data_IF_122630340802
#
_entry.id   IF_122630340802
#
_cell.length_a   1.000
_cell.length_b   1.000
_cell.length_c   1.000
_cell.angle_alpha   90.00
_cell.angle_beta   90.00
_cell.angle_gamma   90.00
#
_symmetry.space_group_name_H-M   'P 1'
#
loop_
_entity.id
_entity.type
_entity.pdbx_description
1 polymer ?
#
# COMPACT_ATOMS: atom_id res chain seq x y z
N UNK A 1 34.05 38.52 -35.72
CA UNK A 1 33.78 38.73 -33.95
C UNK A 1 32.27 39.17 -34.44
N UNK A 2 31.53 38.12 -33.85
CA UNK A 2 29.92 38.44 -34.08
C UNK A 2 29.62 38.16 -32.45
N UNK A 3 29.26 39.66 -32.01
CA UNK A 3 28.29 39.82 -31.05
C UNK A 3 27.06 38.98 -30.64
N UNK A 4 26.83 38.53 -29.73
CA UNK A 4 25.62 37.76 -29.55
C UNK A 4 24.79 38.63 -28.90
N UNK A 5 23.45 38.60 -29.83
CA UNK A 5 22.36 39.44 -29.15
C UNK A 5 22.23 39.60 -27.99
N UNK A 6 22.00 40.62 -27.14
CA UNK A 6 21.95 40.64 -26.04
C UNK A 6 20.51 40.30 -25.39
N UNK A 7 20.26 39.31 -24.47
CA UNK A 7 18.55 39.00 -24.54
C UNK A 7 17.99 40.29 -23.93
N UNK A 8 16.46 40.27 -24.02
CA UNK A 8 15.89 41.81 -23.51
C UNK A 8 15.52 41.00 -22.08
N UNK A 9 14.87 41.26 -21.03
CA UNK A 9 14.19 41.06 -20.00
C UNK A 9 12.77 40.08 -20.04
N UNK A 10 12.54 40.03 -20.88
CA UNK A 10 11.24 39.51 -21.32
C UNK A 10 11.60 38.00 -22.08
N UNK A 11 12.59 37.36 -22.42
CA UNK A 11 13.26 37.20 -23.75
C UNK A 11 13.84 35.63 -21.93
N UNK A 12 14.65 36.54 -21.00
CA UNK A 12 14.89 35.81 -19.74
C UNK A 12 14.28 35.68 -19.22
N UNK A 13 13.26 36.03 -18.57
CA UNK A 13 12.01 35.52 -18.21
C UNK A 13 10.70 34.24 -18.79
N UNK A 14 10.85 33.93 -20.16
CA UNK A 14 10.52 32.81 -20.77
C UNK A 14 11.36 31.80 -20.69
N UNK A 15 12.51 31.98 -20.66
CA UNK A 15 13.72 30.89 -20.67
C UNK A 15 13.18 30.42 -19.29
N UNK A 16 13.79 30.94 -18.09
CA UNK A 16 13.56 30.43 -16.58
C UNK A 16 12.07 29.88 -16.05
N UNK A 17 10.72 30.54 -16.74
CA UNK A 17 9.47 30.66 -16.43
C UNK A 17 8.79 29.54 -16.78
N UNK A 18 9.01 29.41 -18.17
CA UNK A 18 8.26 28.59 -19.11
C UNK A 18 8.15 26.73 -18.43
N UNK A 19 6.61 26.74 -18.73
CA UNK A 19 6.30 25.17 -19.00
C UNK A 19 6.40 24.59 -19.63
N UNK A 20 7.57 23.49 -18.62
CA UNK A 20 8.12 22.35 -19.39
C UNK A 20 7.43 20.78 -19.59
N UNK A 21 7.05 20.19 -20.90
CA UNK A 21 6.64 19.08 -21.22
C UNK A 21 7.42 18.19 -21.06
N UNK A 22 9.05 18.42 -21.22
CA UNK A 22 10.03 17.34 -21.31
C UNK A 22 11.24 17.95 -20.78
N UNK A 23 11.76 16.91 -19.74
CA UNK A 23 13.07 16.99 -18.72
C UNK A 23 13.90 15.68 -19.67
N UNK A 24 14.72 16.60 -20.48
CA UNK A 24 15.92 15.97 -21.10
C UNK A 24 17.33 16.08 -20.42
N UNK A 25 17.28 16.89 -19.47
CA UNK A 25 18.75 16.86 -18.57
C UNK A 25 18.51 16.01 -16.94
N UNK A 26 17.76 15.38 -17.06
CA UNK A 26 17.51 14.79 -15.76
C UNK A 26 17.52 13.36 -16.33
N UNK A 27 18.81 13.24 -16.65
CA UNK A 27 19.10 11.85 -16.88
C UNK A 27 18.94 10.68 -15.89
N UNK A 28 18.26 9.26 -15.99
CA UNK A 28 18.06 8.33 -15.02
C UNK A 28 18.91 7.70 -13.79
N UNK A 29 19.19 8.41 -12.61
CA UNK A 29 19.95 7.78 -11.58
C UNK A 29 21.09 8.77 -10.97
N UNK A 30 21.32 9.95 -12.30
CA UNK A 30 21.93 10.84 -11.82
C UNK A 30 21.42 11.53 -10.57
N UNK A 31 20.41 12.02 -10.85
CA UNK A 31 19.43 13.55 -9.02
C UNK A 31 18.80 13.00 -8.17
N UNK A 32 18.62 11.61 -8.56
CA UNK A 32 17.26 10.73 -7.74
C UNK A 32 17.51 11.27 -6.55
N UNK A 33 18.52 10.88 -6.11
CA UNK A 33 18.89 11.46 -4.44
C UNK A 33 17.57 12.34 -3.98
N UNK A 34 17.81 14.02 -5.18
CA UNK A 34 17.56 15.13 -5.34
C UNK A 34 15.80 15.01 -5.64
N UNK A 35 15.22 13.72 -5.96
CA UNK A 35 13.61 14.25 -6.41
C UNK A 35 12.90 13.09 -4.78
N UNK A 36 12.61 13.91 -4.27
CA UNK A 36 11.56 13.25 -3.67
C UNK A 36 10.11 13.13 -3.97
N UNK A 37 10.36 11.19 -2.89
CA UNK A 37 9.69 10.50 -3.82
C UNK A 37 7.94 10.66 -3.95
N UNK A 38 7.53 11.29 -2.50
CA UNK A 38 6.21 11.12 -2.32
C UNK A 38 6.38 12.69 -2.42
N UNK A 39 6.76 14.20 -2.42
CA UNK A 39 6.16 15.33 -2.77
C UNK A 39 6.09 15.32 -3.83
N UNK A 40 5.16 15.70 -4.61
CA UNK A 40 5.05 16.12 -5.95
C UNK A 40 5.44 17.57 -6.32
N UNK A 41 5.38 18.39 -5.45
CA UNK A 41 5.91 19.92 -5.69
C UNK A 41 6.79 19.78 -5.55
N UNK A 42 7.92 19.11 -4.63
CA UNK A 42 9.45 19.45 -4.30
C UNK A 42 10.11 18.66 -5.81
N UNK A 43 9.26 17.50 -5.40
CA UNK A 43 10.15 17.16 -6.70
C UNK A 43 10.21 17.51 -8.16
N UNK A 44 8.87 18.32 -8.45
CA UNK A 44 9.16 18.57 -9.56
C UNK A 44 10.04 19.90 -9.43
N UNK A 45 10.20 20.89 -8.24
CA UNK A 45 10.91 22.16 -8.24
C UNK A 45 12.46 21.23 -8.36
N UNK A 46 12.57 20.46 -8.15
CA UNK A 46 13.93 19.78 -8.53
C UNK A 46 14.47 19.53 -9.57
N UNK A 47 13.44 18.71 -10.40
CA UNK A 47 13.52 18.48 -12.30
C UNK A 47 13.80 19.65 -12.62
N UNK A 48 12.52 21.04 -12.55
CA UNK A 48 12.95 21.73 -13.01
C UNK A 48 14.51 22.66 -12.80
N UNK A 49 14.43 22.76 -11.67
CA UNK A 49 15.79 23.53 -11.13
C UNK A 49 17.27 22.69 -12.36
N UNK A 50 16.93 21.42 -12.11
CA UNK A 50 18.34 20.63 -13.30
C UNK A 50 18.33 20.99 -14.82
N UNK A 51 16.30 21.30 -14.94
CA UNK A 51 16.77 21.26 -16.34
C UNK A 51 16.84 23.27 -16.83
N UNK A 52 16.73 23.93 -15.56
CA UNK A 52 16.87 25.67 -16.14
C UNK A 52 18.45 25.52 -15.34
N UNK A 53 19.07 24.79 -14.82
CA UNK A 53 20.19 24.73 -14.92
C UNK A 53 21.36 24.45 -15.94
N UNK A 54 20.86 23.11 -16.33
CA UNK A 54 21.42 22.04 -17.10
C UNK A 54 21.56 22.91 -18.62
N UNK A 55 19.83 23.06 -19.15
CA UNK A 55 20.00 23.13 -20.27
C UNK A 55 19.85 24.69 -20.54
N UNK A 56 19.80 25.87 -19.74
CA UNK A 56 19.18 26.93 -19.78
C UNK A 56 20.62 27.96 -19.25
N UNK A 57 21.04 28.03 -18.06
CA UNK A 57 22.40 28.46 -17.22
C UNK A 57 23.39 27.64 -17.70
N UNK A 58 23.97 26.84 -18.03
CA UNK A 58 25.41 26.40 -18.35
C UNK A 58 25.65 26.72 -19.99
N UNK A 59 24.53 26.75 -20.73
CA UNK A 59 24.55 27.12 -22.28
C UNK A 59 24.64 28.94 -22.52
N UNK A 60 24.81 29.52 -21.11
CA UNK A 60 24.94 30.90 -21.30
C UNK A 60 26.35 31.50 -22.54
N UNK A 61 26.06 32.24 -23.15
CA UNK A 61 26.77 32.95 -24.49
C UNK A 61 28.29 33.43 -24.09
N UNK A 62 28.06 34.09 -23.18
CA UNK A 62 29.30 35.44 -22.22
C UNK A 62 28.89 35.69 -21.10
N UNK A 63 29.81 36.16 -20.82
CA UNK A 63 29.61 36.73 -18.76
C UNK A 63 28.43 37.11 -18.15
N UNK A 64 28.26 38.63 -19.70
CA UNK A 64 27.08 39.27 -18.87
C UNK A 64 25.98 38.54 -19.22
N UNK A 65 25.82 37.72 -20.20
CA UNK A 65 24.41 36.97 -20.19
C UNK A 65 24.50 35.74 -18.94
N UNK A 66 25.54 35.21 -18.64
CA UNK A 66 25.45 34.42 -17.99
C UNK A 66 25.47 34.43 -16.46
N UNK A 67 25.71 36.23 -16.13
CA UNK A 67 25.25 36.92 -15.10
C UNK A 67 23.75 37.31 -15.18
N UNK A 68 23.12 37.64 -16.25
CA UNK A 68 21.49 37.93 -16.01
C UNK A 68 20.96 36.47 -16.19
N UNK A 69 21.31 35.51 -16.77
CA UNK A 69 20.77 34.07 -16.43
C UNK A 69 21.14 33.70 -15.13
N UNK A 70 21.80 33.62 -14.31
CA UNK A 70 22.31 33.62 -12.89
C UNK A 70 20.98 34.84 -11.77
N UNK A 71 20.83 35.62 -12.57
CA UNK A 71 20.23 36.50 -11.26
C UNK A 71 18.62 36.14 -11.66
N UNK A 72 17.64 35.65 -12.89
CA UNK A 72 16.43 35.25 -13.20
C UNK A 72 16.54 34.06 -12.58
N UNK A 73 17.66 33.22 -12.94
CA UNK A 73 17.28 31.62 -12.49
C UNK A 73 17.03 31.84 -11.00
N UNK A 74 18.24 32.73 -9.80
CA UNK A 74 17.82 32.83 -8.45
C UNK A 74 16.33 33.59 -8.41
N UNK A 75 15.99 34.58 -8.86
CA UNK A 75 14.55 34.90 -9.20
C UNK A 75 13.44 33.64 -8.95
N UNK A 76 13.68 33.09 -9.63
CA UNK A 76 12.58 31.95 -10.00
C UNK A 76 12.42 31.11 -8.81
N UNK A 77 14.28 30.78 -8.73
CA UNK A 77 14.45 29.65 -7.48
C UNK A 77 13.87 30.50 -5.87
N UNK A 78 13.70 31.71 -5.71
CA UNK A 78 13.42 32.19 -4.74
C UNK A 78 12.06 32.52 -4.51
N UNK A 79 11.19 32.09 -5.64
CA UNK A 79 9.97 32.49 -5.97
C UNK A 79 9.23 31.18 -5.29
N UNK A 80 9.75 30.18 -5.96
CA UNK A 80 9.75 28.65 -5.24
C UNK A 80 9.86 28.51 -4.01
N UNK A 81 10.87 28.95 -3.55
CA UNK A 81 11.28 28.39 -2.03
C UNK A 81 9.89 29.69 -1.12
N UNK A 82 9.94 30.64 -1.88
CA UNK A 82 8.75 31.39 -0.88
C UNK A 82 7.80 30.82 -1.18
N UNK A 83 7.00 29.73 -1.97
CA UNK A 83 5.85 29.64 -2.13
C UNK A 83 5.53 28.35 -1.24
N UNK A 84 6.89 27.32 -1.26
CA UNK A 84 6.80 26.35 -0.88
C UNK A 84 7.02 26.42 0.74
N UNK A 85 7.83 27.20 1.36
CA UNK A 85 8.22 27.14 3.16
C UNK A 85 7.67 28.40 3.78
N UNK A 86 6.63 28.75 2.81
CA UNK A 86 5.42 29.94 3.86
C UNK A 86 6.70 30.63 3.18
N UNK A 87 7.16 31.81 2.87
CA UNK A 87 8.63 32.45 2.65
C UNK A 87 9.34 32.11 4.08
N UNK A 88 10.30 30.99 3.98
CA UNK A 88 11.08 30.71 5.18
C UNK A 88 10.35 30.65 6.55
N UNK A 89 8.84 30.86 7.07
CA UNK A 89 8.28 30.80 8.29
C UNK A 89 7.94 29.13 8.39
N UNK A 90 8.12 27.94 7.31
CA UNK A 90 7.69 26.82 7.65
C UNK A 90 8.85 25.80 8.11
N UNK A 91 8.79 25.21 9.53
CA UNK A 91 10.35 24.51 9.98
C UNK A 91 10.09 23.34 8.58
N UNK A 92 8.85 23.06 9.00
CA UNK A 92 9.39 21.38 8.22
C UNK A 92 9.15 21.39 6.90
N UNK A 93 8.76 22.17 5.80
CA UNK A 93 9.12 22.61 4.72
C UNK A 93 10.46 23.25 4.73
N UNK A 94 11.15 24.11 5.26
CA UNK A 94 12.58 24.53 5.35
C UNK A 94 13.23 23.59 5.28
N UNK A 95 12.97 22.12 5.86
CA UNK A 95 14.09 21.32 6.31
C UNK A 95 14.13 20.69 4.70
N UNK A 96 12.94 20.09 4.28
CA UNK A 96 12.79 19.47 3.04
C UNK A 96 13.69 20.31 1.98
N UNK A 97 13.51 21.80 1.78
CA UNK A 97 14.19 22.60 1.04
C UNK A 97 15.50 22.69 0.96
N UNK A 98 15.99 22.44 2.37
CA UNK A 98 17.56 22.19 2.73
C UNK A 98 17.99 21.19 1.68
N UNK A 99 17.59 20.08 2.30
CA UNK A 99 18.13 18.87 1.72
C UNK A 99 17.75 18.11 0.43
N UNK A 100 16.77 18.57 0.01
CA UNK A 100 16.68 18.79 -1.70
C UNK A 100 17.00 19.25 -2.53
N UNK A 101 17.10 20.81 -2.33
CA UNK A 101 17.14 21.73 -3.50
C UNK A 101 18.34 22.48 -2.97
N UNK A 102 18.65 22.64 -2.00
CA UNK A 102 19.80 23.53 -1.68
C UNK A 102 21.22 22.78 -2.02
N UNK A 103 21.15 21.16 -1.49
CA UNK A 103 22.13 20.58 -1.45
C UNK A 103 22.39 19.67 -3.04
N UNK A 104 20.96 19.99 -4.34
CA UNK A 104 20.89 20.04 -5.62
C UNK A 104 21.58 20.88 -5.90
N UNK A 105 21.52 22.16 -5.62
CA UNK A 105 22.07 23.13 -6.24
C UNK A 105 23.72 23.30 -6.05
N UNK A 106 24.13 22.37 -5.11
CA UNK A 106 25.56 22.56 -4.65
C UNK A 106 25.65 21.58 -5.36
N UNK A 107 25.43 20.02 -5.89
CA UNK A 107 25.97 19.23 -7.19
C UNK A 107 25.72 20.00 -8.31
N UNK A 108 24.97 20.74 -8.71
CA UNK A 108 24.99 21.34 -9.88
C UNK A 108 25.99 22.27 -10.30
N UNK A 109 26.20 23.38 -9.58
CA UNK A 109 27.51 24.07 -9.23
C UNK A 109 28.59 23.48 -8.94
N UNK A 110 28.69 22.06 -8.25
CA UNK A 110 30.20 21.50 -8.55
C UNK A 110 30.71 21.38 -10.08
N UNK A 111 29.20 20.93 -10.92
CA UNK A 111 29.37 20.58 -12.21
C UNK A 111 30.20 21.74 -13.38
N UNK A 112 30.13 22.71 -12.71
CA UNK A 112 30.64 23.71 -13.81
C UNK A 112 31.95 24.38 -13.29
N UNK A 113 32.73 24.83 -14.55
CA UNK A 113 34.08 25.68 -14.56
C UNK A 113 34.17 27.11 -13.91
N UNK A 114 34.91 27.16 -12.64
CA UNK A 114 35.02 28.68 -11.84
C UNK A 114 34.52 29.85 -12.11
N UNK A 115 34.99 29.99 -13.98
CA UNK A 115 34.86 31.16 -13.82
C UNK A 115 32.84 31.95 -14.47
N UNK A 116 32.50 31.07 -14.34
CA UNK A 116 31.09 31.35 -14.58
C UNK A 116 30.48 29.93 -13.76
N UNK A 117 30.48 30.18 -12.43
CA UNK A 117 29.78 30.19 -11.60
C UNK A 117 28.39 30.43 -10.87
N UNK A 118 27.18 29.92 -10.74
CA UNK A 118 25.79 30.66 -10.81
C UNK A 118 25.94 30.74 -8.56
N UNK A 119 26.65 32.18 -8.34
CA UNK A 119 26.33 31.94 -7.16
C UNK A 119 24.76 31.82 -6.51
N UNK A 120 24.24 31.00 -5.74
CA UNK A 120 23.53 30.70 -5.18
C UNK A 120 23.02 31.79 -4.09
N UNK A 121 21.39 32.87 -4.26
CA UNK A 121 21.05 33.89 -3.52
C UNK A 121 20.28 33.16 -2.82
N UNK A 122 20.53 32.82 -1.44
CA UNK A 122 19.96 32.38 -0.45
C UNK A 122 18.56 33.03 0.52
N UNK A 123 18.46 34.45 0.36
CA UNK A 123 17.92 35.41 0.80
C UNK A 123 16.64 35.50 0.44
N UNK A 124 15.98 35.15 1.66
CA UNK A 124 14.04 35.62 1.24
C UNK A 124 13.97 36.83 1.03
N UNK A 125 12.96 37.13 0.64
CA UNK A 125 12.04 38.29 0.54
C UNK A 125 11.79 39.07 1.89
N UNK A 126 12.06 39.77 2.51
CA UNK A 126 11.55 40.43 3.65
C UNK A 126 10.40 40.41 3.97
N UNK A 127 9.08 40.07 3.01
CA UNK A 127 7.94 40.32 3.05
C UNK A 127 7.69 39.02 4.44
N UNK A 128 6.59 39.51 5.03
CA UNK A 128 5.92 38.92 5.83
C UNK A 128 5.34 38.34 5.12
N UNK A 129 4.75 36.87 5.33
CA UNK A 129 4.02 35.26 5.01
C UNK A 129 2.48 35.69 6.84
N UNK A 130 1.30 35.90 6.10
CA UNK A 130 0.08 35.56 6.72
C UNK A 130 0.50 34.13 7.50
N UNK A 131 0.73 34.49 9.07
CA UNK A 131 0.90 33.23 9.67
C UNK A 131 -0.56 32.38 9.80
N UNK A 132 -1.83 33.09 10.33
CA UNK A 132 -3.03 32.34 9.86
C UNK A 132 -3.18 31.10 8.16
N UNK A 133 -2.26 31.37 7.41
CA UNK A 133 -2.31 30.86 6.28
C UNK A 133 -1.44 29.98 6.08
N UNK A 134 -0.42 29.30 7.04
CA UNK A 134 0.43 28.32 7.30
C UNK A 134 -0.49 26.56 7.13
N UNK A 135 -0.09 26.36 6.59
CA UNK A 135 -0.18 24.40 6.72
C UNK A 135 -0.53 23.98 7.70
N UNK A 136 -1.16 23.11 8.20
CA UNK A 136 -1.24 21.97 9.19
C UNK A 136 0.26 21.45 9.05
N UNK A 137 1.07 21.24 8.61
CA UNK A 137 1.87 20.18 8.74
C UNK A 137 3.26 21.54 8.79
N UNK A 138 3.19 22.37 9.34
CA UNK A 138 4.31 23.44 8.73
C UNK A 138 5.50 23.64 9.68
N UNK A 139 4.82 23.58 11.39
CA UNK A 139 5.64 23.70 12.46
C UNK A 139 5.53 22.18 13.05
N UNK A 140 5.40 21.28 12.74
CA UNK A 140 5.40 19.56 12.75
C UNK A 140 6.83 19.26 12.45
N UNK A 141 7.35 18.16 13.28
CA UNK A 141 8.43 17.26 12.86
C UNK A 141 8.07 16.15 12.08
N UNK A 142 8.92 15.81 11.11
CA UNK A 142 8.63 14.66 10.14
C UNK A 142 7.70 13.50 10.42
N UNK A 143 8.07 13.12 11.81
CA UNK A 143 7.35 12.21 12.57
C UNK A 143 5.49 12.21 12.67
N UNK A 144 5.64 13.65 13.27
CA UNK A 144 3.97 14.14 13.06
C UNK A 144 3.19 14.07 11.56
N UNK A 145 4.13 14.90 10.39
CA UNK A 145 4.16 14.57 9.95
C UNK A 145 3.68 13.43 9.06
N UNK A 146 4.49 12.28 9.26
CA UNK A 146 4.13 10.97 8.82
C UNK A 146 3.09 10.39 9.58
N UNK A 147 2.65 10.58 10.81
CA UNK A 147 1.84 9.86 11.73
C UNK A 147 -0.19 10.78 11.15
N UNK A 148 -0.33 11.73 10.66
CA UNK A 148 -0.88 12.06 9.69
C UNK A 148 -0.96 11.95 8.40
N UNK A 149 0.04 11.63 7.52
CA UNK A 149 -0.14 11.50 6.34
C UNK A 149 -0.44 9.70 5.90
N UNK A 150 0.01 8.95 7.43
CA UNK A 150 -0.60 7.71 6.75
C UNK A 150 -1.71 7.61 6.39
N UNK A 151 -2.21 6.55 6.04
CA UNK A 151 -3.63 6.38 5.41
C UNK A 151 -4.33 6.23 6.67
N UNK A 152 -5.31 6.92 5.95
CA UNK A 152 -6.30 7.53 8.04
C UNK A 152 -6.92 6.19 7.95
N UNK A 153 -6.47 6.41 9.64
CA UNK A 153 -6.69 5.23 10.38
C UNK A 153 -7.89 3.99 9.66
N UNK A 154 -8.86 5.23 9.77
CA UNK A 154 -10.37 4.47 9.02
C UNK A 154 -9.79 3.81 7.70
N UNK A 155 -9.45 4.16 6.67
CA UNK A 155 -8.95 3.09 5.33
C UNK A 155 -7.85 2.16 5.35
N UNK A 156 -6.55 2.32 6.69
CA UNK A 156 -5.81 1.43 7.00
C UNK A 156 -7.37 -0.06 7.62
N UNK A 157 -8.14 0.61 8.80
CA UNK A 157 -9.17 -0.31 8.95
C UNK A 157 -9.81 -0.99 8.80
N UNK A 158 -10.58 -0.21 7.19
CA UNK A 158 -11.57 -1.14 6.26
C UNK A 158 -10.61 -1.72 5.23
N UNK A 159 -9.78 -1.71 5.06
CA UNK A 159 -8.71 -2.83 4.58
C UNK A 159 -8.06 -4.06 5.35
N UNK A 160 -7.82 -3.94 6.85
CA UNK A 160 -7.76 -4.90 7.17
C UNK A 160 -9.03 -5.88 7.84
N UNK A 161 -9.93 -5.35 7.28
CA UNK A 161 -11.09 -5.49 7.84
C UNK A 161 -11.50 -6.62 6.42
N UNK A 162 -11.68 -5.87 5.23
CA UNK A 162 -11.97 -6.51 3.89
C UNK A 162 -10.90 -7.67 3.91
N UNK A 163 -10.03 -7.40 4.48
CA UNK A 163 -8.91 -8.76 4.01
C UNK A 163 -9.06 -10.17 5.59
N UNK A 164 -9.51 -9.21 6.28
CA UNK A 164 -9.98 -10.48 7.21
C UNK A 164 -11.22 -11.17 7.14
N UNK A 165 -12.41 -9.99 6.48
CA UNK A 165 -13.52 -11.16 5.97
C UNK A 165 -13.29 -11.98 4.76
N UNK A 166 -12.50 -11.31 3.68
CA UNK A 166 -12.29 -12.48 3.10
C UNK A 166 -11.33 -13.85 3.20
N UNK A 167 -10.46 -13.46 3.96
CA UNK A 167 -9.93 -14.77 5.01
C UNK A 167 -10.92 -15.85 5.11
N UNK A 168 -11.56 -15.25 6.13
CA UNK A 168 -12.52 -15.91 6.99
C UNK A 168 -13.86 -16.74 6.15
N UNK A 169 -13.94 -15.79 5.05
CA UNK A 169 -14.98 -16.54 4.16
C UNK A 169 -14.23 -17.97 3.12
N UNK A 170 -13.10 -17.59 3.25
CA UNK A 170 -12.32 -18.81 2.35
C UNK A 170 -12.33 -19.81 3.09
N UNK A 171 -11.78 -19.16 4.04
CA UNK A 171 -11.50 -20.70 5.43
C UNK A 171 -12.81 -21.60 5.29
N UNK A 172 -14.12 -20.29 5.82
CA UNK A 172 -15.24 -21.35 5.63
C UNK A 172 -15.84 -22.28 4.71
N UNK A 173 -15.61 -21.62 3.49
CA UNK A 173 -15.76 -22.45 1.94
C UNK A 173 -14.51 -23.96 1.95
N UNK A 174 -13.38 -23.52 2.43
CA UNK A 174 -12.40 -24.91 2.34
C UNK A 174 -13.12 -25.95 3.66
N UNK A 175 -13.35 -25.47 4.57
CA UNK A 175 -14.00 -26.20 5.76
C UNK A 175 -15.33 -26.84 5.16
N UNK A 176 -16.08 -26.45 4.76
CA UNK A 176 -17.57 -27.01 3.67
C UNK A 176 -16.64 -28.27 2.62
N UNK A 177 -15.89 -27.60 1.89
CA UNK A 177 -15.06 -28.44 0.89
C UNK A 177 -15.16 -29.73 1.78
N UNK A 178 -14.07 -29.85 2.37
CA UNK A 178 -13.50 -30.78 3.61
C UNK A 178 -14.66 -31.64 3.89
N UNK A 179 -15.80 -31.09 4.25
CA UNK A 179 -16.96 -31.48 5.08
C UNK A 179 -17.37 -32.38 4.55
N UNK A 180 -17.95 -31.90 3.18
CA UNK A 180 -18.56 -32.48 2.23
C UNK A 180 -17.79 -33.31 1.50
N UNK A 181 -16.85 -33.90 1.34
CA UNK A 181 -15.95 -34.88 0.59
C UNK A 181 -15.71 -35.90 2.30
N UNK A 182 -16.02 -35.10 3.04
CA UNK A 182 -16.35 -36.49 4.01
C UNK A 182 -17.79 -36.95 4.35
N UNK A 183 -18.66 -36.38 3.82
CA UNK A 183 -20.14 -37.01 3.39
C UNK A 183 -19.78 -37.97 3.08
N UNK A 184 -19.42 -37.99 1.73
CA UNK A 184 -19.15 -39.71 1.24
C UNK A 184 -18.80 -40.69 1.97
N UNK A 185 -17.54 -40.71 3.26
CA UNK A 185 -17.38 -41.28 4.21
C UNK A 185 -18.56 -41.88 5.02
N UNK A 186 -19.54 -41.15 5.04
CA UNK A 186 -21.25 -41.39 5.99
C UNK A 186 -21.60 -42.90 5.23
N UNK A 187 -21.50 -42.90 4.20
CA UNK A 187 -21.84 -44.09 3.65
C UNK A 187 -20.94 -45.69 3.90
N UNK A 188 -19.86 -44.84 3.91
CA UNK A 188 -18.57 -46.07 3.75
C UNK A 188 -18.73 -46.27 5.89
N UNK A 189 -18.39 -45.65 6.47
CA UNK A 189 -19.12 -46.10 7.64
C UNK A 189 -20.54 -47.07 8.01
N UNK A 190 -21.36 -46.43 7.35
CA UNK A 190 -22.94 -46.91 7.41
C UNK A 190 -22.58 -48.11 6.63
N UNK A 191 -21.70 -48.49 6.25
CA UNK A 191 -21.41 -49.92 5.22
C UNK A 191 -20.61 -50.68 6.21
N UNK A 192 -19.14 -50.56 6.67
CA UNK A 192 -18.74 -50.71 7.82
C UNK A 192 -19.41 -51.29 9.29
N UNK A 193 -20.58 -50.56 9.39
CA UNK A 193 -21.14 -51.05 10.62
C UNK A 193 -22.26 -52.13 9.92
N UNK A 194 -22.87 -51.49 8.65
CA UNK A 194 -23.65 -52.94 8.28
C UNK A 194 -22.86 -54.42 8.24
N UNK A 195 -21.91 -54.28 7.78
CA UNK A 195 -20.79 -55.54 7.65
C UNK A 195 -20.48 -55.91 9.08
N UNK A 196 -20.20 -55.24 9.75
CA UNK A 196 -19.81 -55.80 11.13
C UNK A 196 -20.91 -56.52 12.09
N UNK A 197 -22.20 -56.09 12.25
CA UNK A 197 -23.76 -56.76 12.33
C UNK A 197 -23.93 -57.75 11.41
N UNK A 198 -23.23 -57.92 10.47
CA UNK A 198 -24.00 -58.97 9.42
C UNK A 198 -22.81 -60.26 10.27
N UNK A 199 -21.08 -60.14 10.53
CA UNK A 199 -20.39 -60.77 10.17
C UNK A 199 -20.72 -60.98 11.64
N UNK A 200 -21.48 -60.70 12.73
CA UNK A 200 -21.65 -61.27 14.59
C UNK A 200 -22.57 -62.38 13.83
N UNK A 201 -23.80 -62.11 13.51
CA UNK A 201 -24.90 -63.20 13.57
C UNK A 201 -23.97 -64.31 12.84
N UNK A 202 -22.98 -64.71 11.98
CA UNK A 202 -22.60 -65.83 11.41
C UNK A 202 -21.48 -66.58 12.39
N UNK A 203 -21.29 -65.72 13.56
CA UNK A 203 -20.25 -66.55 14.97
C UNK A 203 -21.46 -67.43 15.86
N UNK A 204 -22.60 -66.93 15.99
CA UNK A 204 -23.40 -67.29 17.13
C UNK A 204 -24.15 -68.56 16.43
N UNK A 205 -24.28 -69.02 15.03
CA UNK A 205 -24.68 -70.09 14.90
C UNK A 205 -23.55 -71.24 14.64
N UNK A 206 -22.37 -71.23 14.50
CA UNK A 206 -21.31 -72.24 14.81
C UNK A 206 -21.22 -72.45 16.00
N UNK A 207 -21.42 -72.11 17.03
CA UNK A 207 -21.14 -72.33 18.73
C UNK A 207 -22.41 -73.17 18.94
N UNK A 208 -23.51 -72.72 18.86
CA UNK A 208 -24.63 -73.55 19.56
C UNK A 208 -25.29 -75.00 19.09
N UNK A 209 -24.75 -75.26 18.18
CA UNK A 209 -24.69 -76.84 17.54
C UNK A 209 -23.86 -77.87 17.95
N UNK A 210 -22.98 -76.92 19.03
CA UNK A 210 -22.45 -78.34 19.77
C UNK A 210 -22.79 -78.51 21.48
N UNK A 211 -24.13 -77.23 21.48
CA UNK A 211 -24.22 -77.18 23.10
C UNK A 211 -25.44 -77.93 23.30
N UNK A 212 -26.47 -77.84 21.84
CA UNK A 212 -27.36 -78.36 22.02
C UNK A 212 -28.04 -80.15 22.14
N UNK A 213 -26.32 -81.41 22.06
CA UNK A 213 -26.52 -82.46 22.47
C UNK A 213 -26.58 -83.01 23.35
N UNK A 214 -26.15 -82.14 24.69
CA UNK A 214 -26.60 -82.29 26.10
C UNK A 214 -27.65 -82.01 26.96
N UNK A 215 -28.96 -81.73 26.33
CA UNK A 215 -30.19 -81.34 27.11
C UNK A 215 -31.24 -82.30 26.61
N UNK A 216 -31.08 -82.58 25.64
CA UNK A 216 -32.36 -83.84 25.91
C UNK A 216 -32.57 -84.61 27.11
N UNK A 217 -32.82 -84.13 28.39
CA UNK A 217 -33.86 -84.61 29.20
C UNK A 217 -34.05 -84.29 30.18
N UNK A 218 -35.53 -83.25 30.20
CA UNK A 218 -36.39 -83.22 31.24
C UNK A 218 -37.57 -82.33 30.82
N UNK A 219 -38.78 -82.83 30.71
CA UNK A 219 -39.99 -82.82 31.12
C UNK A 219 -40.56 -81.27 30.68
N UNK A 220 -41.45 -81.93 29.68
CA UNK A 220 -42.89 -80.73 29.12
C UNK A 220 -43.54 -79.71 30.03
N UNK A 221 -43.49 -78.50 29.41
CA UNK A 221 -44.90 -77.39 29.52
C UNK A 221 -45.88 -78.00 30.42
N UNK A 222 -46.94 -76.82 30.70
CA UNK A 222 -47.32 -75.72 30.20
C UNK A 222 -47.83 -74.59 31.04
N UNK A 223 -48.57 -73.64 29.69
CA UNK A 223 -49.36 -72.62 30.07
C UNK A 223 -49.20 -71.25 30.71
N UNK A 224 -49.85 -70.66 29.70
CA UNK A 224 -50.27 -69.05 30.47
C UNK A 224 -49.12 -67.66 30.49
N UNK A 225 -49.12 -66.87 29.46
CA UNK A 225 -49.17 -65.46 29.41
C UNK A 225 -48.61 -65.22 27.77
N UNK A 226 -49.63 -64.42 27.35
CA UNK A 226 -51.01 -62.97 27.89
C UNK A 226 -51.57 -63.01 26.50
N UNK A 227 -52.98 -63.41 26.22
CA UNK A 227 -54.17 -62.73 25.82
C UNK A 227 -54.09 -62.42 23.95
N UNK A 228 -54.98 -63.43 23.49
CA UNK A 228 -55.96 -62.73 22.14
C UNK A 228 -56.80 -62.60 22.67
N UNK A 229 -57.81 -61.70 22.42
CA UNK A 229 -59.30 -62.35 22.19
C UNK A 229 -59.88 -60.70 21.89
N UNK A 230 -60.89 -60.95 20.47
CA UNK A 230 -61.92 -60.15 20.06
C UNK A 230 -62.94 -59.09 20.53
N UNK A 231 -63.55 -58.03 20.63
CA UNK A 231 -64.87 -57.66 20.85
C UNK A 231 -66.07 -58.13 19.95
N UNK A 232 -67.27 -58.07 20.73
CA UNK A 232 -68.05 -58.33 19.83
C UNK A 232 -69.87 -57.62 20.99
N UNK A 233 -69.96 -57.02 20.94
CA UNK A 233 -71.04 -55.95 21.90
C UNK A 233 -72.60 -56.06 21.07
N UNK A 234 -73.30 -55.88 21.84
CA UNK A 234 -74.41 -56.81 22.63
C UNK A 234 -76.05 -56.69 22.52
N UNK A 235 -76.63 -57.81 22.01
CA UNK A 235 -78.05 -58.29 21.61
C UNK A 235 -78.68 -57.13 21.91
N UNK A 236 -80.16 -57.54 20.89
CA UNK A 236 -81.54 -57.43 21.04
C UNK A 236 -81.93 -57.81 19.38
#
# INVERSE_FOLDING_TARGET
MTGGKKLTPSEYYEIFFKIRNTFNSNKDGEYDNFLHKTDQSLRNISMYLIENYIADYSHCSNKEDCVERCKYLNEWLKEKKAIYTSNGKCTFYNKLWEEYIDELWDKLDESIQNSNKCKRDANLSGKNFPGNKFSEYCNKTPLEVLSLTSPDKSYANTCTTILTMSYVALGIVIIYLYLFKFSNLGNRIENIIKNKLRIGGHMDEHENDELLRNSENETMSPINRMYNINYNSPRN
#
